data_IF_689285743178
#
_entry.id   IF_689285743178
#
_cell.length_a   1.000
_cell.length_b   1.000
_cell.length_c   1.000
_cell.angle_alpha   90.00
_cell.angle_beta   90.00
_cell.angle_gamma   90.00
#
_symmetry.space_group_name_H-M   'P 1'
#
loop_
_entity.id
_entity.type
_entity.pdbx_description
1 polymer ?
#
# COMPACT_ATOMS: atom_id res chain seq x y z
N UNK A 1 -4.64 -3.75 -0.21
CA UNK A 1 -3.74 -3.23 0.90
C UNK A 1 -3.11 -2.02 0.41
N UNK A 2 -2.41 -1.66 -0.09
CA UNK A 2 -1.42 -0.20 -0.46
C UNK A 2 -2.62 0.89 -0.82
N UNK A 3 -3.59 0.43 -1.75
CA UNK A 3 -4.54 1.46 -1.76
C UNK A 3 -5.36 1.68 -0.79
N UNK A 4 -5.70 0.85 0.43
CA UNK A 4 -6.58 0.76 1.25
C UNK A 4 -5.52 1.40 2.99
N UNK A 5 -4.32 1.50 2.66
CA UNK A 5 -3.43 2.10 3.11
C UNK A 5 -3.48 3.86 3.07
N UNK A 6 -3.54 4.32 1.94
CA UNK A 6 -3.58 5.36 1.45
C UNK A 6 -4.66 6.15 1.67
N UNK A 7 -5.57 5.51 1.71
CA UNK A 7 -7.02 6.31 2.18
C UNK A 7 -6.54 6.10 3.73
N UNK A 8 -6.61 5.38 4.46
CA UNK A 8 -6.46 5.88 5.94
C UNK A 8 -5.19 6.95 5.92
N UNK A 9 -3.98 6.96 5.50
CA UNK A 9 -2.89 8.02 5.59
C UNK A 9 -3.66 9.37 5.07
N UNK A 10 -4.63 9.65 4.08
CA UNK A 10 -5.06 10.31 4.06
C UNK A 10 -5.92 11.44 5.12
N UNK A 11 -6.75 10.47 5.77
CA UNK A 11 -7.47 10.51 6.77
C UNK A 11 -6.85 11.16 7.90
N UNK A 12 -5.71 10.77 7.86
CA UNK A 12 -4.75 10.60 8.94
C UNK A 12 -4.03 12.22 9.24
N UNK A 13 -4.03 12.68 7.73
CA UNK A 13 -3.04 13.73 7.27
C UNK A 13 -4.67 15.08 7.93
N UNK A 14 -5.35 14.59 7.29
CA UNK A 14 -6.82 15.49 7.71
C UNK A 14 -6.99 16.05 9.17
N UNK A 15 -7.10 14.59 9.74
CA UNK A 15 -7.06 15.00 11.33
C UNK A 15 -6.08 15.88 12.20
N UNK A 16 -4.69 15.21 11.43
CA UNK A 16 -3.48 16.15 11.88
C UNK A 16 -3.52 17.60 11.26
N UNK A 17 -4.09 18.11 10.40
CA UNK A 17 -4.16 19.43 9.82
C UNK A 17 -4.81 20.33 10.87
N UNK A 18 -6.14 19.71 11.31
CA UNK A 18 -7.54 20.46 11.22
C UNK A 18 -6.90 20.14 12.81
N UNK A 19 -6.19 19.79 13.95
CA UNK A 19 -5.77 19.62 14.99
C UNK A 19 -4.82 21.10 15.19
N UNK A 20 -3.84 20.31 14.15
CA UNK A 20 -2.59 21.28 13.76
C UNK A 20 -2.86 23.01 14.02
N UNK A 21 -4.10 23.49 12.88
CA UNK A 21 -4.52 24.67 12.79
C UNK A 21 -5.36 25.04 14.15
N UNK A 22 -5.90 24.14 14.80
CA UNK A 22 -6.60 24.45 16.01
C UNK A 22 -5.68 24.98 17.37
N UNK A 23 -4.72 23.76 17.68
CA UNK A 23 -3.93 24.06 18.88
C UNK A 23 -2.79 25.39 18.61
N UNK A 24 -2.20 25.67 16.92
CA UNK A 24 -1.61 26.56 16.76
C UNK A 24 -2.04 28.16 16.98
N UNK A 25 -3.20 27.79 16.74
CA UNK A 25 -4.48 28.97 16.91
C UNK A 25 -4.37 29.18 18.33
N UNK A 26 -4.70 28.39 18.74
CA UNK A 26 -5.19 28.26 20.69
C UNK A 26 -3.79 28.52 21.36
N UNK A 27 -2.66 28.04 21.24
CA UNK A 27 -1.32 28.18 21.59
C UNK A 27 -0.57 29.71 20.91
N UNK A 28 -0.97 30.46 20.18
CA UNK A 28 -0.18 31.41 19.07
C UNK A 28 -0.10 32.20 20.23
N UNK A 29 -1.10 32.89 21.59
CA UNK A 29 -0.91 33.82 22.83
C UNK A 29 0.11 33.70 23.45
N UNK A 30 0.39 32.71 23.87
CA UNK A 30 1.56 32.37 24.70
C UNK A 30 3.12 32.14 24.19
N UNK A 31 3.38 32.21 22.79
CA UNK A 31 4.17 32.41 22.12
C UNK A 31 5.63 33.28 23.20
N UNK A 32 6.58 32.66 23.65
CA UNK A 32 7.56 33.53 23.69
C UNK A 32 7.38 33.74 25.74
N UNK A 33 6.39 33.16 25.99
CA UNK A 33 6.08 33.52 27.88
C UNK A 33 7.31 33.25 28.75
N UNK A 34 7.87 33.84 29.42
CA UNK A 34 9.12 33.12 30.42
C UNK A 34 8.31 33.53 31.90
N UNK A 35 8.06 32.35 32.60
CA UNK A 35 8.25 32.04 33.71
C UNK A 35 9.39 32.39 34.39
N UNK A 36 9.59 33.27 35.74
CA UNK A 36 10.71 33.34 36.48
C UNK A 36 10.38 33.43 37.44
N UNK A 37 10.89 31.92 38.44
CA UNK A 37 10.37 31.39 39.87
C UNK A 37 11.19 32.54 40.71
N UNK A 38 11.15 32.43 42.06
CA UNK A 38 11.62 32.86 43.22
C UNK A 38 13.06 33.05 43.47
N UNK A 39 13.17 31.51 43.02
CA UNK A 39 15.03 31.18 42.96
C UNK A 39 15.57 31.48 41.86
N UNK A 40 15.04 32.42 40.95
CA UNK A 40 15.68 32.88 39.43
C UNK A 40 15.69 31.98 38.59
N UNK A 41 15.04 30.40 38.89
CA UNK A 41 14.88 29.78 37.70
C UNK A 41 13.66 29.82 36.54
N UNK A 42 14.56 30.36 35.16
CA UNK A 42 13.86 30.77 34.21
C UNK A 42 12.34 29.57 33.67
N UNK A 43 11.34 29.23 33.59
CA UNK A 43 11.29 27.93 32.42
C UNK A 43 10.35 28.78 31.44
N UNK A 44 10.65 28.74 29.86
CA UNK A 44 9.91 29.37 29.02
C UNK A 44 9.13 28.33 28.56
N UNK A 45 8.08 28.74 28.17
CA UNK A 45 7.00 27.99 27.19
C UNK A 45 7.47 27.21 26.41
N UNK A 46 7.01 25.99 26.08
CA UNK A 46 7.96 25.15 24.81
C UNK A 46 7.26 25.77 23.73
N UNK A 47 8.21 25.48 22.13
CA UNK A 47 7.71 26.27 21.27
C UNK A 47 6.18 25.22 20.39
N UNK A 48 6.22 23.73 21.09
CA UNK A 48 5.44 22.82 20.64
C UNK A 48 3.95 23.06 19.82
N UNK A 49 3.58 23.94 20.48
CA UNK A 49 1.86 24.42 20.02
C UNK A 49 2.21 26.08 19.63
N UNK A 50 2.72 26.66 19.66
CA UNK A 50 2.89 28.50 19.34
C UNK A 50 3.41 28.61 17.49
N UNK A 51 3.85 27.41 16.72
CA UNK A 51 3.98 27.27 15.40
C UNK A 51 3.24 26.58 14.98
N UNK A 52 2.72 26.46 13.63
CA UNK A 52 1.72 25.62 13.02
C UNK A 52 2.82 24.49 12.64
N UNK A 53 3.95 24.70 11.92
CA UNK A 53 5.01 23.68 11.66
C UNK A 53 5.32 23.06 13.15
N UNK A 54 5.67 23.37 14.36
CA UNK A 54 5.78 22.97 15.41
C UNK A 54 5.04 22.09 16.01
N UNK A 55 4.18 23.09 16.13
CA UNK A 55 2.25 21.72 16.11
C UNK A 55 2.58 20.66 15.20
N UNK A 56 2.70 20.86 13.81
CA UNK A 56 2.81 20.04 13.10
C UNK A 56 3.56 18.72 13.14
N UNK A 57 4.84 18.63 13.62
CA UNK A 57 5.38 17.91 14.19
C UNK A 57 5.16 17.30 15.56
N UNK A 58 5.03 18.40 16.62
CA UNK A 58 4.84 17.42 17.84
C UNK A 58 3.16 16.45 17.54
N UNK A 59 2.19 16.97 16.76
CA UNK A 59 1.21 16.06 16.80
C UNK A 59 1.51 14.91 15.86
N UNK A 60 2.40 14.51 15.27
CA UNK A 60 2.85 13.71 14.13
C UNK A 60 4.13 13.00 15.26
N UNK A 61 4.61 13.43 16.24
CA UNK A 61 5.03 12.39 16.81
C UNK A 61 4.28 12.07 17.80
N UNK A 62 3.20 12.35 18.16
CA UNK A 62 2.39 11.99 19.42
C UNK A 62 1.31 10.70 18.74
N UNK A 63 1.26 10.84 17.30
CA UNK A 63 0.45 9.30 16.89
C UNK A 63 1.59 8.02 17.08
N UNK A 64 2.77 8.17 17.31
CA UNK A 64 3.96 7.26 17.53
C UNK A 64 3.97 7.44 19.19
N UNK A 65 3.40 7.81 20.11
CA UNK A 65 3.43 8.53 21.59
C UNK A 65 4.23 8.58 21.82
N UNK A 66 5.28 9.22 20.98
CA UNK A 66 6.64 10.42 21.61
C UNK A 66 6.49 11.66 22.16
N UNK A 67 5.03 12.12 21.92
CA UNK A 67 5.22 13.54 22.28
C UNK A 67 5.32 13.66 24.17
N UNK A 68 5.87 14.53 24.56
CA UNK A 68 6.16 14.44 25.73
C UNK A 68 4.63 15.66 26.57
N UNK A 69 3.79 15.01 27.48
CA UNK A 69 2.61 15.93 27.92
C UNK A 69 2.71 17.49 28.22
N UNK A 70 4.14 17.24 28.68
CA UNK A 70 4.60 18.50 29.28
C UNK A 70 4.48 20.27 27.75
N UNK A 71 4.57 19.38 26.64
CA UNK A 71 4.23 20.07 25.45
C UNK A 71 2.75 21.04 25.54
N UNK A 72 1.46 20.56 26.28
CA UNK A 72 0.92 21.19 26.52
C UNK A 72 0.61 22.28 27.73
N UNK A 73 1.75 22.41 28.37
CA UNK A 73 1.93 22.75 29.67
C UNK A 73 1.48 24.67 29.25
N UNK A 74 0.46 25.17 29.93
CA UNK A 74 1.11 27.03 29.84
C UNK A 74 1.39 27.55 30.65
N UNK A 75 2.68 28.65 30.63
CA UNK A 75 3.74 29.12 31.48
C UNK A 75 3.44 29.95 30.95
N UNK A 76 3.35 31.44 32.35
CA UNK A 76 2.57 32.56 31.72
C UNK A 76 3.93 33.30 32.53
N UNK A 77 4.09 34.97 32.01
CA UNK A 77 5.03 35.83 32.45
C UNK A 77 4.50 36.21 33.91
N UNK A 78 5.24 36.50 34.88
CA UNK A 78 5.23 37.13 35.83
C UNK A 78 4.79 38.46 35.83
N UNK A 79 3.62 38.99 36.56
CA UNK A 79 3.43 40.77 36.28
C UNK A 79 4.33 41.40 37.37
N UNK A 80 5.30 41.86 37.24
CA UNK A 80 6.12 42.35 38.18
C UNK A 80 5.34 44.29 38.51
N UNK A 81 4.76 44.03 39.37
CA UNK A 81 4.50 45.64 39.77
C UNK A 81 5.78 45.94 40.43
N UNK A 82 6.26 47.36 40.14
CA UNK A 82 7.25 48.06 40.32
C UNK A 82 7.28 48.38 41.85
N UNK A 83 6.01 48.33 42.39
CA UNK A 83 5.92 48.90 43.64
C UNK A 83 5.55 48.01 44.56
N UNK A 84 5.49 47.00 44.31
CA UNK A 84 5.07 45.57 45.48
C UNK A 84 6.00 44.56 45.80
N UNK A 85 7.12 44.54 46.09
CA UNK A 85 7.86 43.77 45.97
C UNK A 85 7.69 42.07 46.45
N UNK A 86 6.46 41.84 46.97
CA UNK A 86 5.62 41.03 47.95
C UNK A 86 4.79 39.74 47.68
N UNK A 87 4.38 40.70 46.30
CA UNK A 87 3.10 39.63 45.35
C UNK A 87 3.47 39.38 44.02
N UNK A 88 4.01 38.38 43.88
CA UNK A 88 4.16 37.62 42.78
C UNK A 88 2.65 36.83 42.46
N UNK A 89 1.58 37.69 41.47
CA UNK A 89 0.37 37.21 41.17
C UNK A 89 0.90 36.04 40.13
N UNK A 90 0.77 34.96 40.86
CA UNK A 90 0.71 33.78 39.71
C UNK A 90 -0.82 33.98 38.87
N UNK A 91 -0.24 34.62 37.88
CA UNK A 91 -1.53 34.19 36.90
C UNK A 91 -1.70 33.14 36.06
N UNK A 92 -1.96 32.11 36.69
CA UNK A 92 -2.21 30.89 35.73
C UNK A 92 -3.21 30.55 35.39
N UNK A 93 -3.37 30.53 34.00
CA UNK A 93 -4.82 30.23 33.13
C UNK A 93 -5.20 28.62 33.16
N UNK A 94 -5.16 28.31 34.78
CA UNK A 94 -5.89 26.73 34.70
C UNK A 94 -6.84 26.48 33.62
N UNK A 95 -7.64 27.39 33.33
CA UNK A 95 -8.65 26.95 32.32
C UNK A 95 -8.20 26.56 30.64
N UNK A 96 -7.30 27.22 30.49
CA UNK A 96 -6.87 27.31 29.13
C UNK A 96 -5.79 25.82 28.97
N UNK A 97 -5.00 25.93 30.04
CA UNK A 97 -4.26 24.75 30.04
C UNK A 97 -5.37 23.69 30.01
N UNK A 98 -6.49 23.10 30.36
CA UNK A 98 -6.98 22.21 31.01
C UNK A 98 -7.95 21.86 29.67
N UNK A 99 -8.24 22.97 28.47
CA UNK A 99 -8.47 22.83 27.57
C UNK A 99 -7.65 22.20 26.50
N UNK A 100 -5.95 22.81 26.75
CA UNK A 100 -5.11 22.19 25.98
C UNK A 100 -4.84 20.33 26.07
N UNK A 101 -4.95 20.28 27.61
CA UNK A 101 -4.70 18.74 27.56
C UNK A 101 -5.72 17.94 27.16
N UNK A 102 -7.38 18.15 26.96
CA UNK A 102 -8.46 18.05 26.97
C UNK A 102 -8.50 17.52 24.89
N UNK A 103 -8.41 18.83 24.47
CA UNK A 103 -8.05 18.80 23.09
C UNK A 103 -6.51 17.72 22.10
N UNK A 104 -5.86 17.80 22.87
CA UNK A 104 -4.65 16.65 22.96
C UNK A 104 -4.93 15.62 23.41
N UNK A 105 -5.19 15.42 24.20
CA UNK A 105 -6.18 13.83 24.40
C UNK A 105 -6.71 13.58 23.72
N UNK A 106 -8.23 14.31 23.43
CA UNK A 106 -9.18 13.76 22.17
C UNK A 106 -7.82 13.62 20.92
N UNK A 107 -7.10 14.50 20.59
CA UNK A 107 -6.64 13.89 19.14
C UNK A 107 -5.91 12.57 19.28
N UNK A 108 -5.23 11.98 20.76
CA UNK A 108 -4.78 10.60 20.65
C UNK A 108 -5.68 9.71 20.70
N UNK A 109 -7.01 9.88 21.39
CA UNK A 109 -8.19 8.86 21.39
C UNK A 109 -8.29 8.54 19.56
N UNK A 110 -8.67 9.67 19.45
CA UNK A 110 -9.24 10.23 17.92
C UNK A 110 -8.20 9.07 16.49
N UNK A 111 -6.90 9.71 17.08
CA UNK A 111 -6.10 9.37 16.02
C UNK A 111 -5.23 7.77 16.22
N UNK A 112 -5.11 7.57 17.50
CA UNK A 112 -4.25 6.31 17.66
C UNK A 112 -5.63 5.26 18.14
N UNK A 113 -6.27 5.70 18.68
CA UNK A 113 -7.39 4.32 19.53
C UNK A 113 -8.17 4.47 18.52
N UNK A 114 -8.86 5.25 17.93
CA UNK A 114 -9.74 5.14 16.54
C UNK A 114 -9.72 4.26 15.61
N UNK A 115 -9.03 5.80 14.89
CA UNK A 115 -8.18 5.08 13.43
C UNK A 115 -7.27 4.27 12.85
N UNK A 116 -6.50 4.11 14.09
CA UNK A 116 -5.44 3.33 13.72
C UNK A 116 -6.06 1.67 13.67
N UNK A 117 -6.66 1.53 15.00
CA UNK A 117 -8.00 0.40 15.14
C UNK A 117 -8.62 0.28 13.88
N UNK A 118 -9.02 0.81 13.49
CA UNK A 118 -9.68 0.47 12.32
C UNK A 118 -8.82 0.40 10.98
N UNK A 119 -7.43 1.09 11.12
CA UNK A 119 -6.67 0.88 10.03
C UNK A 119 -6.12 -0.89 10.09
N UNK A 120 -5.94 -1.26 10.92
CA UNK A 120 -5.55 -2.69 11.42
C UNK A 120 -6.32 -3.57 10.78
N UNK A 121 -8.10 -3.35 11.17
CA UNK A 121 -9.29 -4.08 10.97
C UNK A 121 -9.05 -3.79 9.58
N UNK A 122 -9.44 -3.00 8.98
CA UNK A 122 -9.61 -3.19 7.68
C UNK A 122 -8.39 -3.64 6.80
N UNK A 123 -6.93 -3.90 6.79
CA UNK A 123 -5.57 -4.12 6.67
C UNK A 123 -5.90 -5.87 7.20
N UNK A 124 -6.30 -6.40 7.94
CA UNK A 124 -6.89 -7.84 8.21
C UNK A 124 -7.54 -8.42 7.26
N UNK A 125 -8.86 -7.65 7.29
CA UNK A 125 -9.97 -8.22 6.23
C UNK A 125 -8.96 -8.19 4.70
N UNK A 126 -8.68 -7.14 3.97
CA UNK A 126 -7.72 -7.11 2.87
C UNK A 126 -6.73 -7.68 2.52
N UNK A 127 -6.38 -8.33 4.10
CA UNK A 127 -5.27 -9.13 3.42
C UNK A 127 -5.70 -10.72 3.62
N UNK A 128 -6.70 -11.40 3.97
CA UNK A 128 -7.61 -12.41 4.13
C UNK A 128 -8.30 -12.71 2.65
N UNK A 129 -8.72 -11.49 2.22
CA UNK A 129 -8.82 -11.41 0.83
C UNK A 129 -7.93 -11.58 -0.08
N UNK A 130 -6.53 -11.18 -0.20
CA UNK A 130 -5.89 -11.47 -1.13
C UNK A 130 -5.10 -13.18 -0.94
N UNK A 131 -5.38 -13.13 0.55
CA UNK A 131 -4.47 -14.44 0.47
C UNK A 131 -5.16 -15.75 -0.16
N UNK A 132 -6.87 -15.31 -0.46
CA UNK A 132 -7.40 -16.64 -0.92
C UNK A 132 -7.02 -17.03 -2.67
N UNK A 133 -6.50 -16.29 -3.00
CA UNK A 133 -6.07 -15.80 -4.61
C UNK A 133 -4.42 -15.41 -4.71
N UNK A 134 -3.80 -15.98 -3.95
CA UNK A 134 -2.31 -15.84 -3.56
C UNK A 134 -1.21 -16.62 -4.59
N UNK A 135 -1.73 -17.86 -4.60
CA UNK A 135 -0.64 -18.64 -5.70
C UNK A 135 -1.14 -18.79 -7.08
N UNK A 136 -2.24 -17.85 -7.50
CA UNK A 136 -2.70 -17.55 -8.69
C UNK A 136 -1.66 -16.13 -9.10
N UNK A 137 -1.75 -15.28 -8.33
CA UNK A 137 -1.54 -13.73 -8.23
C UNK A 137 -0.04 -13.95 -8.28
N UNK A 138 0.94 -14.45 -7.54
CA UNK A 138 2.11 -14.73 -7.20
C UNK A 138 2.74 -15.63 -8.42
N UNK A 139 2.23 -16.82 -8.86
CA UNK A 139 2.35 -17.76 -10.13
C UNK A 139 2.45 -16.56 -11.35
N UNK A 140 1.49 -15.88 -11.38
CA UNK A 140 1.25 -14.86 -12.28
C UNK A 140 2.36 -13.84 -12.34
N UNK A 141 2.40 -12.93 -11.44
CA UNK A 141 3.75 -12.02 -11.66
C UNK A 141 4.99 -12.81 -11.27
N UNK A 142 5.27 -14.18 -11.54
CA UNK A 142 6.28 -14.89 -11.03
C UNK A 142 6.72 -15.00 -12.65
N UNK A 143 5.64 -15.79 -13.36
CA UNK A 143 5.79 -16.01 -15.17
C UNK A 143 5.69 -14.66 -15.59
N UNK A 144 5.20 -13.65 -14.97
CA UNK A 144 5.91 -12.33 -16.00
C UNK A 144 7.29 -12.29 -15.92
N UNK A 145 7.93 -12.03 -14.70
CA UNK A 145 9.10 -11.83 -14.78
C UNK A 145 10.52 -12.63 -15.58
N UNK A 146 9.83 -14.28 -15.17
CA UNK A 146 10.44 -14.80 -16.34
C UNK A 146 10.09 -14.54 -17.82
N UNK A 147 8.88 -14.33 -18.46
CA UNK A 147 9.07 -14.09 -19.58
C UNK A 147 10.00 -12.97 -19.81
N UNK A 148 9.79 -11.81 -19.22
CA UNK A 148 10.69 -10.74 -19.61
C UNK A 148 12.05 -11.22 -19.17
N UNK A 149 12.42 -11.58 -18.41
CA UNK A 149 14.14 -12.24 -18.69
C UNK A 149 13.93 -12.88 -19.46
N UNK A 150 13.16 -14.03 -19.81
CA UNK A 150 13.83 -14.66 -21.65
C UNK A 150 13.64 -13.76 -22.87
N UNK A 151 12.48 -12.44 -22.66
CA UNK A 151 13.05 -11.78 -23.79
C UNK A 151 14.41 -10.85 -23.90
N UNK A 152 15.14 -10.63 -22.41
CA UNK A 152 15.89 -9.61 -22.50
C UNK A 152 17.33 -10.76 -22.96
N UNK A 153 18.66 -10.06 -23.41
CA UNK A 153 19.89 -10.67 -23.96
C UNK A 153 20.29 -11.42 -22.99
N UNK A 154 20.69 -12.17 -23.34
CA UNK A 154 21.42 -13.30 -22.41
C UNK A 154 22.79 -12.40 -21.81
N UNK A 155 23.01 -10.92 -21.77
CA UNK A 155 24.27 -10.37 -20.99
C UNK A 155 23.40 -9.63 -19.65
N UNK A 156 23.89 -9.40 -18.04
CA UNK A 156 23.03 -8.64 -17.65
C UNK A 156 23.65 -7.54 -17.89
N UNK A 157 23.00 -6.53 -17.31
CA UNK A 157 23.82 -4.46 -17.05
C UNK A 157 24.57 -4.73 -16.74
N UNK A 158 25.98 -4.17 -16.63
CA UNK A 158 26.21 -2.78 -17.70
C UNK A 158 27.03 -3.73 -19.24
N UNK A 159 26.88 -5.26 -19.35
CA UNK A 159 27.35 -5.53 -20.21
C UNK A 159 26.25 -5.51 -21.44
N UNK A 160 25.11 -5.48 -21.85
CA UNK A 160 24.40 -5.67 -22.56
C UNK A 160 24.73 -4.06 -23.50
N UNK A 161 25.50 -3.30 -23.08
CA UNK A 161 25.93 -2.10 -23.59
C UNK A 161 26.49 -2.43 -25.54
N UNK A 162 27.88 -3.46 -24.92
CA UNK A 162 28.76 -3.64 -26.47
C UNK A 162 27.84 -4.86 -27.24
N UNK A 163 27.80 -3.99 -28.89
CA UNK A 163 26.71 -4.82 -29.72
C UNK A 163 27.82 -6.54 -29.85
N UNK A 164 26.87 -7.62 -29.17
CA UNK A 164 27.11 -8.85 -29.33
C UNK A 164 27.56 -9.69 -30.03
N UNK A 165 28.85 -10.37 -30.49
CA UNK A 165 29.21 -10.80 -31.81
C UNK A 165 27.90 -11.53 -32.71
N UNK A 166 27.04 -12.19 -31.57
CA UNK A 166 26.14 -13.25 -32.12
C UNK A 166 24.78 -11.80 -32.65
N UNK A 167 24.72 -10.76 -32.49
CA UNK A 167 24.28 -9.58 -32.82
C UNK A 167 24.34 -9.31 -34.07
N UNK A 168 26.20 -9.19 -33.66
CA UNK A 168 26.78 -8.66 -35.82
C UNK A 168 26.75 -10.05 -36.91
N UNK A 169 26.69 -11.39 -36.33
CA UNK A 169 25.92 -12.54 -36.75
C UNK A 169 24.49 -12.46 -37.68
N UNK A 170 23.61 -12.26 -37.17
CA UNK A 170 22.09 -12.47 -37.09
C UNK A 170 21.95 -11.14 -38.43
N UNK A 171 22.75 -9.67 -38.06
CA UNK A 171 22.61 -8.34 -38.90
C UNK A 171 23.55 -9.17 -40.48
N UNK A 172 25.00 -9.68 -40.59
CA UNK A 172 25.19 -10.79 -41.62
C UNK A 172 24.22 -11.34 -42.11
N UNK A 173 23.63 -12.48 -41.46
CA UNK A 173 22.48 -12.97 -41.92
C UNK A 173 21.14 -12.91 -42.59
N UNK A 174 20.74 -11.51 -41.94
CA UNK A 174 19.71 -10.93 -42.51
C UNK A 174 20.47 -9.90 -43.81
N UNK A 175 21.76 -9.48 -44.25
CA UNK A 175 21.84 -8.84 -45.34
C UNK A 175 22.26 -10.14 -46.60
N UNK A 176 23.05 -11.14 -45.83
CA UNK A 176 23.03 -12.11 -46.87
C UNK A 176 21.78 -12.77 -47.49
N UNK A 177 20.38 -13.03 -46.79
CA UNK A 177 19.46 -13.98 -47.15
C UNK A 177 18.67 -12.53 -47.81
N UNK A 178 19.00 -11.28 -47.94
CA UNK A 178 18.09 -10.02 -48.70
C UNK A 178 19.22 -10.32 -49.70
N UNK A 179 20.61 -11.03 -50.18
CA UNK A 179 20.89 -10.36 -51.62
C UNK A 179 20.83 -12.01 -52.21
N UNK A 180 21.41 -13.20 -51.18
CA UNK A 180 21.11 -14.77 -51.59
C UNK A 180 19.73 -14.80 -51.21
N UNK A 181 19.14 -14.86 -52.06
CA UNK A 181 17.30 -15.35 -51.83
C UNK A 181 17.26 -16.50 -51.15
N UNK A 182 17.36 -17.25 -50.47
CA UNK A 182 17.22 -18.52 -49.63
C UNK A 182 15.63 -18.81 -50.01
N UNK A 183 15.19 -20.09 -50.43
CA UNK A 183 13.79 -20.66 -50.62
C UNK A 183 13.01 -20.32 -48.63
N UNK A 184 12.16 -20.25 -48.50
CA UNK A 184 11.66 -20.67 -47.21
C UNK A 184 12.05 -19.57 -45.28
N UNK A 185 12.66 -18.72 -45.91
CA UNK A 185 13.43 -17.42 -45.21
C UNK A 185 13.17 -16.25 -45.80
N UNK A 186 12.35 -15.40 -45.11
CA UNK A 186 12.02 -13.89 -45.33
C UNK A 186 12.92 -12.85 -44.21
N UNK A 187 14.00 -12.51 -45.05
CA UNK A 187 14.59 -11.20 -44.24
C UNK A 187 13.50 -9.25 -44.25
N UNK A 188 12.71 -9.15 -43.44
CA UNK A 188 11.78 -8.25 -43.33
C UNK A 188 12.51 -7.41 -42.10
N UNK A 189 11.91 -6.08 -42.15
CA UNK A 189 12.28 -4.93 -41.84
C UNK A 189 10.82 -4.16 -41.56
N UNK A 190 11.01 -3.82 -39.50
CA UNK A 190 10.44 -3.36 -38.68
C UNK A 190 10.98 -2.08 -37.79
N UNK A 191 10.17 -1.15 -37.32
CA UNK A 191 10.26 -0.12 -36.68
C UNK A 191 10.84 -0.39 -34.96
N UNK A 192 9.91 -1.78 -35.09
CA UNK A 192 10.05 -2.16 -33.30
C UNK A 192 11.28 -3.12 -33.43
N UNK A 193 11.80 -3.73 -34.17
CA UNK A 193 12.34 -5.22 -33.85
C UNK A 193 13.91 -5.20 -35.09
N UNK A 194 13.82 -4.14 -35.30
CA UNK A 194 15.08 -3.40 -36.51
C UNK A 194 14.98 -4.89 -37.92
N UNK A 195 16.01 -5.04 -38.38
CA UNK A 195 16.34 -6.37 -39.28
C UNK A 195 15.82 -7.61 -38.38
N UNK A 196 15.09 -8.59 -39.00
CA UNK A 196 14.56 -9.60 -38.29
C UNK A 196 14.33 -10.60 -39.78
N UNK A 197 14.25 -11.80 -39.20
CA UNK A 197 14.01 -12.95 -40.32
C UNK A 197 13.22 -13.91 -39.94
N UNK A 198 12.15 -13.59 -40.50
CA UNK A 198 11.18 -14.53 -40.38
C UNK A 198 11.21 -16.16 -41.77
N UNK A 199 10.79 -17.32 -40.72
CA UNK A 199 11.45 -18.49 -41.46
C UNK A 199 9.63 -19.53 -41.47
N UNK A 200 9.56 -20.20 -42.37
CA UNK A 200 8.14 -20.31 -42.51
C UNK A 200 7.47 -21.43 -41.40
N UNK A 201 8.16 -21.95 -40.62
CA UNK A 201 8.29 -22.65 -39.44
C UNK A 201 6.83 -22.00 -38.73
N UNK A 202 6.50 -20.96 -38.74
CA UNK A 202 5.55 -20.14 -37.56
C UNK A 202 3.93 -20.96 -38.42
N UNK A 203 4.13 -21.38 -40.25
CA UNK A 203 3.34 -21.89 -41.01
C UNK A 203 2.77 -23.11 -40.75
N UNK A 204 3.87 -24.34 -40.50
CA UNK A 204 3.29 -24.99 -39.70
C UNK A 204 2.45 -25.44 -38.48
N UNK A 205 3.15 -24.39 -37.11
CA UNK A 205 1.98 -24.22 -35.87
C UNK A 205 0.81 -23.65 -36.28
N UNK A 206 0.82 -22.80 -37.31
CA UNK A 206 -0.90 -22.15 -37.71
C UNK A 206 -1.80 -23.47 -38.51
N UNK A 207 -0.44 -24.83 -38.98
CA UNK A 207 -2.19 -25.70 -39.18
C UNK A 207 -2.30 -26.45 -38.04
N UNK A 208 -1.41 -26.85 -37.24
CA UNK A 208 -1.65 -27.81 -36.20
C UNK A 208 -2.19 -27.21 -35.46
N UNK A 209 -2.11 -25.94 -35.04
CA UNK A 209 -3.10 -25.18 -33.94
C UNK A 209 -4.74 -25.52 -33.59
N UNK A 210 -5.19 -25.63 -35.15
CA UNK A 210 -6.96 -25.57 -34.94
C UNK A 210 -7.26 -27.27 -34.35
N UNK A 211 -6.06 -28.34 -35.24
CA UNK A 211 -6.29 -29.70 -34.68
C UNK A 211 -6.23 -29.91 -33.01
N UNK A 212 -5.53 -29.49 -32.36
CA UNK A 212 -4.81 -29.20 -30.94
C UNK A 212 -5.83 -28.37 -30.27
N UNK A 213 -6.51 -27.48 -30.71
CA UNK A 213 -8.22 -26.35 -29.86
C UNK A 213 -8.86 -27.20 -30.46
N UNK A 214 -9.32 -27.95 -31.02
CA UNK A 214 -10.61 -28.74 -31.23
C UNK A 214 -10.63 -29.88 -30.25
N UNK A 215 -9.49 -30.95 -30.03
CA UNK A 215 -9.04 -31.81 -28.80
C UNK A 215 -9.10 -31.22 -27.59
N UNK A 216 -8.73 -30.17 -27.18
CA UNK A 216 -8.97 -29.19 -26.45
C UNK A 216 -10.15 -29.01 -25.73
N UNK A 217 -10.87 -28.35 -26.92
CA UNK A 217 -12.46 -27.75 -26.69
C UNK A 217 -13.22 -29.26 -26.14
N UNK A 218 -13.03 -30.21 -27.18
CA UNK A 218 -13.54 -31.76 -26.87
C UNK A 218 -13.25 -32.23 -25.26
N UNK A 219 -11.93 -31.88 -24.85
CA UNK A 219 -11.28 -32.52 -23.28
C UNK A 219 -12.16 -31.68 -22.40
N UNK A 220 -11.97 -30.52 -22.27
CA UNK A 220 -12.65 -29.33 -21.56
C UNK A 220 -14.84 -29.74 -21.09
N UNK A 221 -15.37 -29.80 -22.25
CA UNK A 221 -16.45 -30.25 -22.36
C UNK A 221 -16.67 -31.43 -21.46
N UNK A 222 -16.18 -32.53 -22.04
CA UNK A 222 -16.03 -34.18 -21.14
C UNK A 222 -15.68 -33.78 -19.69
N UNK A 223 -14.89 -33.38 -19.39
CA UNK A 223 -14.67 -33.10 -18.04
C UNK A 223 -15.85 -32.38 -17.26
N UNK A 224 -16.11 -30.77 -17.94
CA UNK A 224 -17.37 -30.11 -17.23
C UNK A 224 -18.48 -31.07 -17.13
N UNK A 225 -18.65 -31.86 -18.31
CA UNK A 225 -20.28 -32.69 -17.93
C UNK A 225 -19.96 -33.48 -17.08
N UNK A 226 -18.99 -34.26 -16.72
CA UNK A 226 -18.41 -35.19 -16.39
C UNK A 226 -18.48 -34.50 -14.57
N UNK A 227 -18.10 -33.28 -14.11
CA UNK A 227 -17.75 -32.73 -13.05
C UNK A 227 -19.32 -31.55 -12.77
N UNK A 228 -19.86 -31.80 -13.87
CA UNK A 228 -21.97 -31.45 -13.67
C UNK A 228 -22.36 -32.59 -12.94
N UNK A 229 -22.45 -33.99 -13.52
CA UNK A 229 -22.42 -34.99 -13.28
C UNK A 229 -22.36 -35.19 -11.88
N UNK A 230 -21.28 -35.61 -11.44
CA UNK A 230 -20.62 -35.50 -9.77
C UNK A 230 -21.16 -34.93 -8.66
N UNK A 231 -20.76 -33.49 -9.06
CA UNK A 231 -21.88 -32.60 -8.43
C UNK A 231 -23.23 -33.03 -7.98
N UNK A 232 -24.12 -33.28 -9.01
CA UNK A 232 -25.69 -33.29 -9.23
C UNK A 232 -25.73 -34.64 -8.11
N UNK A 233 -24.77 -35.60 -8.70
CA UNK A 233 -25.23 -36.92 -8.09
C UNK A 233 -24.29 -37.01 -6.47
N UNK A 234 -23.66 -36.04 -5.72
CA UNK A 234 -23.18 -35.53 -4.81
C UNK A 234 -24.24 -35.25 -3.72
N UNK A 235 -25.35 -33.83 -4.72
CA UNK A 235 -26.42 -33.31 -3.73
C UNK A 235 -27.79 -34.76 -3.90
N UNK A 236 -27.96 -35.36 -4.92
CA UNK A 236 -28.91 -36.64 -4.95
C UNK A 236 -28.05 -37.41 -3.31
N UNK A 237 -27.17 -37.87 -3.13
CA UNK A 237 -26.88 -38.42 -2.48
C UNK A 237 -27.39 -38.12 -0.71
N UNK A 238 -26.73 -37.10 -0.72
CA UNK A 238 -26.73 -35.97 0.50
C UNK A 238 -28.16 -36.09 0.80
N UNK A 239 -29.02 -35.56 -0.20
CA UNK A 239 -30.70 -35.84 -0.04
C UNK A 239 -30.84 -36.70 0.08
N UNK A 240 -30.66 -37.96 -0.40
CA UNK A 240 -31.07 -39.30 0.32
C UNK A 240 -30.89 -39.93 1.89
N UNK A 241 -29.14 -39.55 2.04
CA UNK A 241 -28.61 -39.24 3.70
C UNK A 241 -29.91 -38.37 4.32
N UNK A 242 -30.38 -37.58 4.20
CA UNK A 242 -30.83 -36.47 4.84
C UNK A 242 -32.17 -37.41 4.99
N UNK A 243 -33.10 -37.43 3.92
CA UNK A 243 -34.09 -38.33 4.21
C UNK A 243 -34.04 -39.57 5.06
N UNK A 244 -32.99 -40.48 5.11
CA UNK A 244 -32.29 -41.50 5.41
C UNK A 244 -32.39 -41.19 7.06
N UNK A 245 -31.70 -40.28 7.64
CA UNK A 245 -31.51 -39.04 9.18
C UNK A 245 -33.00 -38.92 9.91
N UNK A 246 -33.68 -38.34 8.60
CA UNK A 246 -34.77 -37.88 8.95
C UNK A 246 -36.01 -39.14 9.52
N UNK A 247 -36.22 -40.23 8.38
CA UNK A 247 -36.74 -41.19 8.61
C UNK A 247 -35.97 -42.46 10.27
N UNK A 248 -35.23 -41.75 10.64
CA UNK A 248 -34.51 -42.55 11.58
C UNK A 248 -34.93 -41.77 13.01
N UNK A 249 -34.91 -40.25 12.90
CA UNK A 249 -35.47 -39.52 13.49
C UNK A 249 -36.97 -39.77 13.67
N UNK A 250 -37.31 -40.11 14.97
CA UNK A 250 -38.86 -39.94 15.45
C UNK A 250 -39.93 -41.48 15.49
N UNK A 251 -40.61 -42.17 16.63
CA UNK A 251 -40.95 -41.26 17.55
C UNK A 251 -40.66 -41.56 19.36
N UNK A 252 -40.71 -40.54 19.59
CA UNK A 252 -40.81 -40.84 20.82
C UNK A 252 -42.24 -40.97 21.36
#
# INVERSE_FOLDING_TARGET
>A
MTIDIYKYILIFAIIISAFTAGLARFYQYYDGMVYEDVFGMKTVQVSSFTSLTDTLNTLFWALFCMAPLESADVVLENTRDPRSLEKVHDNRHVYTERIGYFCFGCFEVISVIVVLNMLIATMSNTFQRVNDNVDIEWTFGKTEVYIDYMLQTTLPSPFNLIPTAAGMGNVVEWCRNKIFHNPGVYARWSTQYCCYTERDVDASVRREYPALMSVLVQRYFRDKDTSQMNSQRLECELAAMRKNLAGIKIPR
#
